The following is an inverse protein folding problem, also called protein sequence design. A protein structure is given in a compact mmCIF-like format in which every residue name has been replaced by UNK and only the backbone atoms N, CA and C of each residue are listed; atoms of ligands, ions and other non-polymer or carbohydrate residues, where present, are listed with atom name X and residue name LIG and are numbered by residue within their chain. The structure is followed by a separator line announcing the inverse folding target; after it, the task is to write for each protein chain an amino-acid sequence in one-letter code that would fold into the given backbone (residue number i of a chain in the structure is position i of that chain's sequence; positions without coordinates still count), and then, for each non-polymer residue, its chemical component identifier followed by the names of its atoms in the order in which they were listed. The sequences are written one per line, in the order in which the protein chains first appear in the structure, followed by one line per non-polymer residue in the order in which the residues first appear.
data_IF_686794421137
#
_entry.id   IF_686794421137
#
_cell.length_a   1.000
_cell.length_b   1.000
_cell.length_c   1.000
_cell.angle_alpha   90.00
_cell.angle_beta   90.00
_cell.angle_gamma   90.00
#
_symmetry.space_group_name_H-M   'P 1'
#
loop_
_entity.id
_entity.type
_entity.pdbx_description
1 polymer ?
#
# COMPACT_ATOMS: atom_id res chain seq x y z
N UNK A 1 -47.44 -23.35 -41.10
CA UNK A 1 -45.91 -23.61 -41.20
C UNK A 1 -45.53 -22.31 -41.08
N UNK A 2 -44.97 -21.61 -40.03
CA UNK A 2 -44.81 -20.87 -39.56
C UNK A 2 -43.41 -20.52 -39.28
N UNK A 3 -42.32 -20.26 -39.79
CA UNK A 3 -40.85 -20.24 -39.07
C UNK A 3 -40.73 -18.45 -39.08
N UNK A 4 -40.87 -18.30 -37.18
CA UNK A 4 -40.70 -17.42 -36.45
C UNK A 4 -39.02 -17.84 -36.33
N UNK A 5 -38.40 -16.43 -37.55
CA UNK A 5 -37.05 -15.97 -37.31
C UNK A 5 -36.55 -15.79 -35.93
N UNK A 6 -35.96 -16.33 -35.10
CA UNK A 6 -35.47 -16.14 -33.91
C UNK A 6 -34.46 -14.63 -34.29
N UNK A 7 -34.88 -13.63 -33.90
CA UNK A 7 -34.07 -12.65 -33.69
C UNK A 7 -33.27 -12.90 -32.55
N UNK A 8 -31.71 -12.96 -33.25
CA UNK A 8 -30.24 -12.63 -32.14
C UNK A 8 -30.90 -12.00 -31.28
N UNK A 9 -30.65 -11.99 -29.93
CA UNK A 9 -30.33 -10.95 -28.86
C UNK A 9 -29.49 -10.12 -29.36
N UNK A 10 -29.75 -8.64 -29.68
CA UNK A 10 -28.76 -7.62 -29.33
C UNK A 10 -28.07 -7.17 -28.31
N UNK A 11 -26.55 -8.00 -28.97
CA UNK A 11 -26.24 -7.24 -27.36
C UNK A 11 -25.91 -6.48 -27.15
N UNK A 12 -26.61 -5.36 -25.80
CA UNK A 12 -26.06 -4.39 -25.76
C UNK A 12 -24.85 -4.01 -25.28
N UNK A 13 -24.51 -3.05 -26.16
CA UNK A 13 -23.06 -2.10 -25.80
C UNK A 13 -22.77 -1.93 -24.50
N UNK A 14 -21.79 -3.06 -24.29
CA UNK A 14 -21.06 -3.02 -23.02
C UNK A 14 -20.38 -1.42 -22.87
N UNK A 15 -21.31 -0.13 -22.40
CA UNK A 15 -20.65 1.22 -22.64
C UNK A 15 -19.53 1.01 -21.52
N UNK A 16 -18.92 0.04 -20.80
CA UNK A 16 -17.81 0.48 -20.13
C UNK A 16 -17.73 -1.30 -19.16
N UNK A 17 -15.88 -1.10 -19.44
CA UNK A 17 -15.42 -2.50 -18.76
C UNK A 17 -14.94 -2.05 -17.63
N UNK A 18 -15.39 -2.92 -16.44
CA UNK A 18 -15.02 -2.97 -14.69
C UNK A 18 -13.66 -3.59 -15.04
N UNK A 19 -12.35 -3.03 -14.68
CA UNK A 19 -10.99 -3.96 -14.27
C UNK A 19 -11.07 -3.97 -12.40
N UNK A 20 -10.65 -4.93 -12.48
CA UNK A 20 -11.15 -5.05 -10.94
C UNK A 20 -9.65 -5.72 -10.44
N UNK A 21 -8.41 -4.98 -9.81
CA UNK A 21 -7.43 -5.74 -8.99
C UNK A 21 -7.72 -5.30 -7.50
N UNK A 22 -7.31 -6.80 -7.44
CA UNK A 22 -7.85 -7.41 -6.26
C UNK A 22 -6.57 -8.19 -5.24
N UNK A 23 -6.63 -8.11 -4.12
CA UNK A 23 -5.72 -9.16 -3.37
C UNK A 23 -6.44 -10.32 -3.54
N UNK A 24 -5.67 -11.72 -3.73
CA UNK A 24 -5.83 -13.03 -3.08
C UNK A 24 -7.31 -12.95 -1.98
N UNK A 25 -7.20 -12.13 -1.16
CA UNK A 25 -7.95 -11.89 -0.15
C UNK A 25 -9.38 -11.23 -0.41
N UNK A 26 -9.63 -10.87 -1.41
CA UNK A 26 -10.84 -9.74 -2.33
C UNK A 26 -10.28 -8.31 -1.77
N UNK A 27 -9.57 -7.68 -0.85
CA UNK A 27 -9.13 -6.00 -0.74
C UNK A 27 -8.69 -5.81 -2.13
N UNK A 28 -9.42 -4.61 -2.52
CA UNK A 28 -9.13 -3.62 -3.42
C UNK A 28 -7.41 -3.14 -3.71
N UNK A 29 -6.83 -3.28 -4.79
CA UNK A 29 -5.56 -2.65 -4.90
C UNK A 29 -5.39 -2.01 -5.88
N UNK A 30 -4.94 -1.08 -6.14
CA UNK A 30 -4.78 -0.12 -7.59
C UNK A 30 -3.38 -0.78 -8.28
N UNK A 31 -3.87 -0.75 -9.44
CA UNK A 31 -2.50 -1.27 -10.30
C UNK A 31 -2.83 -0.53 -11.57
N UNK A 32 -1.63 -0.49 -12.23
CA UNK A 32 -1.68 -0.09 -13.59
C UNK A 32 -2.34 -0.97 -14.75
N UNK A 33 -2.92 -1.20 -15.64
CA UNK A 33 -3.13 -1.85 -16.64
C UNK A 33 -3.08 -1.79 -17.67
N UNK A 34 -2.50 -2.80 -18.36
CA UNK A 34 -1.68 -2.05 -19.79
C UNK A 34 -2.85 -3.20 -21.15
N UNK A 35 -2.91 -2.74 -22.14
CA UNK A 35 -4.34 -3.17 -22.89
C UNK A 35 -3.30 -3.57 -24.55
N UNK A 36 -3.28 -4.90 -25.09
CA UNK A 36 -3.11 -4.70 -26.52
C UNK A 36 -4.07 -5.46 -27.70
N UNK A 37 -4.36 -5.00 -28.25
CA UNK A 37 -5.58 -4.73 -29.24
C UNK A 37 -4.69 -5.40 -30.36
N UNK A 38 -5.90 -6.69 -31.02
CA UNK A 38 -4.82 -7.45 -32.14
C UNK A 38 -3.84 -7.86 -32.34
N UNK A 39 -2.58 -8.03 -31.14
CA UNK A 39 -1.10 -8.37 -30.75
C UNK A 39 -0.10 -7.55 -30.87
N UNK A 40 -1.22 -6.23 -31.03
CA UNK A 40 -0.34 -5.18 -30.98
C UNK A 40 0.72 -4.55 -30.19
N UNK A 41 1.71 -3.61 -29.97
CA UNK A 41 2.32 -3.51 -28.39
C UNK A 41 1.50 -3.04 -27.40
N UNK A 42 1.86 -3.49 -26.41
CA UNK A 42 1.64 -3.34 -25.26
C UNK A 42 1.32 -1.32 -24.78
N UNK A 43 -0.01 -1.34 -24.63
CA UNK A 43 -0.52 0.39 -23.84
C UNK A 43 -0.77 0.47 -22.62
N UNK A 44 -0.28 1.57 -21.95
CA UNK A 44 -1.20 1.71 -20.99
C UNK A 44 -2.73 2.47 -20.79
N UNK A 45 -3.50 1.62 -20.44
CA UNK A 45 -5.09 1.64 -20.33
C UNK A 45 -5.70 2.74 -19.46
N UNK A 46 -5.95 3.97 -19.91
CA UNK A 46 -6.52 4.93 -19.13
C UNK A 46 -8.37 4.63 -18.82
N UNK A 47 -8.52 4.68 -17.25
CA UNK A 47 -9.94 4.76 -16.73
C UNK A 47 -10.30 5.83 -15.55
N UNK A 48 -11.45 5.77 -15.31
CA UNK A 48 -11.77 6.31 -14.34
C UNK A 48 -11.74 5.17 -13.07
N UNK A 49 -11.03 5.84 -11.95
CA UNK A 49 -11.46 5.00 -10.57
C UNK A 49 -12.61 5.27 -10.20
N UNK A 50 -13.00 3.89 -10.29
CA UNK A 50 -14.67 3.92 -9.04
C UNK A 50 -13.90 3.01 -7.75
N UNK A 51 -14.83 3.11 -6.90
CA UNK A 51 -14.45 2.11 -5.78
C UNK A 51 -14.70 1.33 -5.43
N UNK A 52 -14.73 0.22 -6.80
CA UNK A 52 -14.74 -1.23 -6.54
C UNK A 52 -14.06 -1.61 -8.21
N UNK A 53 -13.12 -0.36 -8.50
CA UNK A 53 -12.15 -1.09 -9.27
C UNK A 53 -12.03 0.19 -10.45
N UNK A 54 -11.29 0.09 -11.85
CA UNK A 54 -10.98 1.11 -13.00
C UNK A 54 -12.10 0.81 -13.90
N UNK A 55 -13.21 1.73 -14.49
CA UNK A 55 -14.17 2.12 -15.49
C UNK A 55 -13.06 2.19 -16.70
N UNK A 56 -13.14 1.61 -17.70
CA UNK A 56 -12.59 1.84 -18.75
C UNK A 56 -13.85 1.96 -19.66
N UNK A 57 -13.69 2.85 -21.14
CA UNK A 57 -14.33 2.73 -22.07
C UNK A 57 -14.03 2.03 -23.42
N UNK A 58 -14.29 1.12 -23.95
CA UNK A 58 -13.87 0.68 -25.13
C UNK A 58 -15.16 0.08 -26.12
N UNK A 59 -13.97 0.52 -27.17
CA UNK A 59 -14.71 0.48 -28.68
C UNK A 59 -15.53 -0.79 -29.06
N UNK A 60 -14.54 -1.97 -28.35
CA UNK A 60 -14.80 -3.49 -28.41
C UNK A 60 -14.54 -4.53 -27.42
N UNK A 61 -14.54 -5.33 -26.98
CA UNK A 61 -14.22 -6.23 -25.95
C UNK A 61 -14.44 -7.75 -26.02
N UNK A 62 -13.75 -7.87 -26.65
CA UNK A 62 -13.94 -9.19 -27.37
C UNK A 62 -11.71 -10.21 -27.16
N UNK A 63 -12.12 -11.17 -27.77
CA UNK A 63 -10.82 -11.84 -28.08
C UNK A 63 -9.65 -11.36 -28.68
N UNK A 64 -10.18 -10.65 -29.30
CA UNK A 64 -9.04 -9.21 -29.79
C UNK A 64 -8.37 -8.87 -29.08
N UNK A 65 -8.79 -8.08 -27.70
CA UNK A 65 -8.12 -7.25 -26.49
C UNK A 65 -7.87 -7.90 -25.27
N UNK A 66 -6.26 -7.97 -25.59
CA UNK A 66 -5.49 -8.19 -23.98
C UNK A 66 -5.60 -7.30 -22.83
N UNK A 67 -5.78 -7.68 -21.65
CA UNK A 67 -4.94 -7.02 -20.70
C UNK A 67 -4.09 -7.82 -20.20
N UNK A 68 -3.61 -6.94 -19.40
CA UNK A 68 -2.29 -7.62 -18.50
C UNK A 68 -2.65 -5.94 -17.32
N UNK A 69 -2.64 -6.44 -16.19
CA UNK A 69 -2.34 -5.94 -14.99
C UNK A 69 -0.87 -5.94 -14.31
N UNK A 70 -0.29 -4.74 -14.48
CA UNK A 70 1.66 -4.49 -13.99
C UNK A 70 1.63 -4.84 -12.45
N UNK A 71 2.54 -5.27 -12.47
CA UNK A 71 3.02 -5.55 -10.92
C UNK A 71 3.92 -3.77 -10.65
N UNK A 72 3.64 -3.19 -9.74
CA UNK A 72 4.24 -1.98 -8.86
C UNK A 72 5.22 -2.89 -7.74
N UNK A 73 6.23 -1.76 -8.02
CA UNK A 73 7.67 -2.81 -7.70
C UNK A 73 7.31 -3.44 -5.92
N UNK A 74 8.27 -4.03 -5.53
CA UNK A 74 9.05 -4.64 -4.09
C UNK A 74 8.46 -3.95 -3.45
N UNK A 75 8.15 -2.56 -3.01
CA UNK A 75 7.98 -1.64 -1.80
C UNK A 75 6.56 -1.17 -2.10
N UNK A 76 5.15 -1.72 -2.70
CA UNK A 76 4.02 -1.50 -2.54
C UNK A 76 2.63 -1.83 -1.60
N UNK A 77 2.05 -1.84 -1.13
CA UNK A 77 1.31 -3.04 -0.18
C UNK A 77 0.84 -3.93 -0.59
N UNK A 78 0.70 -4.23 -1.75
CA UNK A 78 0.63 -5.27 -3.03
C UNK A 78 1.43 -6.03 -3.71
N UNK A 79 1.99 -6.92 -4.37
CA UNK A 79 2.46 -7.63 -5.54
C UNK A 79 1.86 -8.65 -6.10
N UNK A 80 1.38 -8.39 -7.78
CA UNK A 80 0.92 -9.54 -8.25
C UNK A 80 1.72 -10.84 -8.01
N UNK A 81 1.46 -12.14 -7.65
CA UNK A 81 2.11 -13.28 -8.05
C UNK A 81 2.12 -14.15 -9.16
N UNK A 82 1.07 -13.41 -10.18
CA UNK A 82 0.89 -14.07 -11.63
C UNK A 82 1.35 -12.66 -12.48
N UNK A 83 2.24 -11.72 -12.64
CA UNK A 83 2.88 -11.01 -13.19
C UNK A 83 2.64 -10.90 -15.02
N UNK A 84 2.55 -11.94 -15.28
CA UNK A 84 2.52 -12.60 -16.75
C UNK A 84 1.46 -12.84 -17.07
N UNK A 85 0.13 -12.93 -15.78
CA UNK A 85 -0.80 -13.58 -16.40
C UNK A 85 -1.67 -12.53 -17.32
N UNK A 86 -1.73 -12.52 -18.48
CA UNK A 86 -2.87 -11.84 -19.99
C UNK A 86 -3.93 -12.59 -19.60
N UNK A 87 -5.17 -11.75 -19.46
CA UNK A 87 -6.91 -11.80 -19.60
C UNK A 87 -7.13 -10.91 -20.98
N UNK A 88 -7.99 -12.17 -21.54
CA UNK A 88 -8.82 -11.50 -22.49
C UNK A 88 -10.15 -10.40 -22.04
N UNK A 89 -10.11 -9.81 -22.57
CA UNK A 89 -11.59 -8.82 -22.49
C UNK A 89 -12.52 -9.46 -22.47
N UNK A 90 -13.50 -9.33 -21.46
CA UNK A 90 -14.63 -9.84 -20.99
C UNK A 90 -15.73 -9.25 -20.54
N UNK A 91 -16.67 -8.52 -20.68
CA UNK A 91 -17.53 -7.43 -20.42
C UNK A 91 -18.30 -8.54 -19.69
N UNK A 92 -19.07 -8.25 -18.34
CA UNK A 92 -18.78 -6.42 -17.62
C UNK A 92 -17.73 -6.23 -17.36
N UNK A 93 -16.84 -7.23 -16.62
CA UNK A 93 -15.77 -7.13 -15.62
C UNK A 93 -14.60 -8.21 -16.07
N UNK A 94 -13.62 -8.05 -15.98
CA UNK A 94 -12.51 -8.56 -15.91
C UNK A 94 -11.55 -8.17 -14.70
N UNK A 95 -11.36 -9.66 -14.15
CA UNK A 95 -10.74 -9.43 -12.63
C UNK A 95 -9.58 -10.08 -12.52
N UNK A 96 -8.44 -9.23 -11.85
CA UNK A 96 -7.06 -9.59 -11.65
C UNK A 96 -6.90 -9.93 -10.09
N UNK A 97 -7.41 -10.95 -9.56
CA UNK A 97 -7.24 -11.39 -8.20
C UNK A 97 -6.07 -12.38 -7.55
N UNK A 98 -4.68 -11.79 -7.69
CA UNK A 98 -3.76 -12.55 -7.67
C UNK A 98 -2.59 -11.99 -6.99
N UNK A 99 -3.08 -10.48 -6.36
CA UNK A 99 -2.10 -9.61 -5.59
C UNK A 99 -2.05 -10.33 -4.51
N UNK A 100 -0.81 -10.28 -3.79
CA UNK A 100 -0.62 -10.72 -2.06
C UNK A 100 0.30 -9.58 -1.73
N UNK A 101 0.06 -9.57 -0.41
CA UNK A 101 0.83 -7.96 0.59
C UNK A 101 2.23 -8.62 0.37
N UNK A 102 2.80 -7.81 -0.05
CA UNK A 102 3.98 -7.50 0.05
C UNK A 102 5.10 -7.79 1.59
N UNK A 103 5.85 -7.99 1.93
CA UNK A 103 6.73 -8.02 3.31
C UNK A 103 6.51 -7.16 4.13
N UNK A 104 6.36 -5.90 3.42
CA UNK A 104 6.32 -4.91 4.36
C UNK A 104 4.55 -4.45 4.21
N UNK A 105 3.87 -4.64 3.28
CA UNK A 105 2.80 -4.47 3.70
C UNK A 105 1.83 -5.54 4.42
N UNK A 106 2.81 -6.73 4.44
CA UNK A 106 2.51 -7.65 5.21
C UNK A 106 1.98 -7.08 6.85
N UNK A 107 3.03 -6.43 7.38
CA UNK A 107 3.70 -6.14 8.96
C UNK A 107 2.55 -4.79 9.22
N UNK A 108 2.10 -4.01 8.10
CA UNK A 108 1.05 -2.99 7.73
C UNK A 108 -0.63 -3.12 7.36
N UNK A 109 -0.70 -4.42 8.02
CA UNK A 109 -2.24 -4.93 7.61
C UNK A 109 -2.78 -5.62 9.21
N UNK A 110 -4.45 -5.33 8.62
CA UNK A 110 -5.02 -5.65 9.50
C UNK A 110 -5.11 -7.06 10.31
N UNK A 111 -4.63 -7.64 9.40
CA UNK A 111 -4.47 -9.25 10.24
C UNK A 111 -2.80 -9.28 10.67
N UNK A 112 -1.96 -8.29 10.73
CA UNK A 112 -0.70 -8.15 11.38
C UNK A 112 -0.85 -7.39 12.90
N UNK A 113 -0.20 -5.84 12.53
CA UNK A 113 -0.56 -5.00 13.24
C UNK A 113 -2.06 -4.04 13.68
N UNK A 114 -3.01 -4.80 12.96
CA UNK A 114 -4.35 -4.73 13.23
C UNK A 114 -4.70 -5.98 14.23
N UNK A 115 -4.47 -6.72 14.25
CA UNK A 115 -4.40 -8.16 15.41
C UNK A 115 -4.44 -7.69 16.87
N UNK A 116 -5.11 -8.14 17.68
CA UNK A 116 -4.65 -7.88 18.86
C UNK A 116 -3.69 -9.06 19.57
N UNK A 117 -3.17 -9.93 19.01
CA UNK A 117 -2.40 -11.11 19.23
C UNK A 117 -1.21 -10.56 18.63
N UNK A 118 -0.98 -9.55 17.79
CA UNK A 118 0.41 -9.02 17.30
C UNK A 118 1.07 -7.91 18.68
N UNK A 119 -0.25 -7.71 19.30
CA UNK A 119 0.33 -6.46 19.91
C UNK A 119 0.86 -7.16 21.57
N UNK A 120 -0.02 -8.77 22.02
CA UNK A 120 0.56 -9.33 22.56
C UNK A 120 1.54 -9.92 23.16
N UNK A 121 2.57 -10.11 22.00
CA UNK A 121 3.91 -9.76 22.06
C UNK A 121 4.77 -9.02 22.40
N UNK A 122 4.12 -7.76 22.41
CA UNK A 122 4.82 -6.23 22.89
C UNK A 122 4.53 -6.15 24.34
N UNK A 123 2.86 -6.05 24.58
CA UNK A 123 2.42 -5.45 25.75
C UNK A 123 2.14 -6.75 26.53
N UNK A 124 2.41 -7.90 26.99
CA UNK A 124 2.21 -9.24 27.40
C UNK A 124 0.84 -9.79 27.08
N UNK A 125 0.32 -9.75 28.72
CA UNK A 125 -0.90 -10.26 28.89
C UNK A 125 -1.89 -9.30 28.86
N UNK A 126 -1.56 -7.89 28.94
CA UNK A 126 -2.81 -7.09 29.07
C UNK A 126 -2.79 -7.04 27.69
N UNK A 127 -4.44 -7.81 27.31
CA UNK A 127 -5.08 -8.31 26.34
C UNK A 127 -6.04 -6.58 25.88
N UNK A 128 -6.00 -5.78 26.72
CA UNK A 128 -7.14 -4.38 26.97
C UNK A 128 -6.78 -3.70 25.85
N UNK A 129 -4.67 -3.47 26.24
CA UNK A 129 -4.16 -2.44 25.82
C UNK A 129 -3.53 -3.22 24.48
N UNK A 130 -3.57 -4.04 24.26
CA UNK A 130 -2.79 -5.03 23.04
C UNK A 130 -4.40 -4.82 21.72
N UNK A 131 -5.77 -4.86 22.21
CA UNK A 131 -7.07 -4.53 22.05
C UNK A 131 -7.01 -3.26 21.33
N UNK A 132 -6.59 -1.95 21.79
CA UNK A 132 -6.25 -0.68 21.95
C UNK A 132 -5.74 -0.69 20.46
N UNK A 133 -4.53 -0.68 20.52
CA UNK A 133 -3.62 -0.72 19.97
C UNK A 133 -3.44 -1.10 18.39
N UNK A 134 -4.56 -2.37 18.13
CA UNK A 134 -4.51 -3.29 17.53
C UNK A 134 -5.81 -2.44 16.67
N UNK A 135 -6.93 -2.41 16.99
CA UNK A 135 -7.82 -1.59 16.97
C UNK A 135 -7.87 0.43 15.71
N UNK A 136 -6.86 0.51 16.67
CA UNK A 136 -6.46 2.03 16.23
C UNK A 136 -5.05 1.84 15.24
N UNK A 137 -4.66 0.78 14.67
CA UNK A 137 -4.03 1.05 13.81
C UNK A 137 -4.77 0.65 12.81
N UNK A 138 -5.84 -0.48 12.91
CA UNK A 138 -6.80 -0.82 11.57
C UNK A 138 -7.43 -0.04 11.33
N UNK A 139 -7.91 1.06 12.37
CA UNK A 139 -8.77 2.13 11.97
C UNK A 139 -7.83 2.81 11.37
N UNK A 140 -6.72 3.51 11.61
CA UNK A 140 -5.92 4.17 10.67
C UNK A 140 -5.55 3.78 9.71
N UNK A 141 -5.46 2.93 8.99
CA UNK A 141 -5.15 1.75 8.03
C UNK A 141 -6.22 2.13 7.21
N UNK A 142 -7.78 1.87 7.34
CA UNK A 142 -8.89 2.03 6.63
C UNK A 142 -9.00 3.33 6.10
N UNK A 143 -8.58 4.43 7.41
CA UNK A 143 -8.87 5.54 7.18
C UNK A 143 -7.91 6.29 5.54
N UNK A 144 -6.72 5.69 5.62
CA UNK A 144 -5.75 6.17 5.06
C UNK A 144 -4.82 7.45 5.89
N UNK A 145 -4.70 7.21 7.17
CA UNK A 145 -4.01 8.14 7.86
C UNK A 145 -2.59 7.87 8.19
N UNK A 146 -2.06 8.56 6.81
CA UNK A 146 -0.52 7.25 7.41
C UNK A 146 0.30 8.51 7.90
N UNK A 147 0.41 9.86 7.78
CA UNK A 147 0.61 10.64 9.24
C UNK A 147 0.15 9.97 10.97
N UNK A 148 -0.49 9.47 11.08
CA UNK A 148 -0.75 8.92 11.93
C UNK A 148 0.32 7.58 12.52
N UNK A 149 0.18 6.76 11.19
CA UNK A 149 1.04 5.52 11.05
C UNK A 149 2.54 5.53 10.98
N UNK A 150 3.07 6.80 10.24
CA UNK A 150 4.38 7.14 10.72
C UNK A 150 5.43 7.63 11.27
N UNK A 151 4.27 8.30 12.87
CA UNK A 151 4.53 8.57 14.55
C UNK A 151 4.68 7.62 14.58
N UNK A 152 3.62 6.38 14.67
CA UNK A 152 3.28 5.27 15.57
C UNK A 152 4.22 4.34 15.25
N UNK A 153 4.73 4.16 14.07
CA UNK A 153 5.76 3.53 14.06
C UNK A 153 7.23 3.78 14.17
N UNK A 154 7.66 5.24 13.93
CA UNK A 154 8.83 5.95 14.17
C UNK A 154 9.19 5.79 16.01
N UNK A 155 7.85 6.20 16.57
CA UNK A 155 8.41 5.84 18.21
C UNK A 155 9.04 4.31 18.31
N UNK A 156 7.74 3.55 17.87
CA UNK A 156 8.25 1.91 17.88
C UNK A 156 9.39 1.44 17.69
N UNK A 157 9.52 1.97 16.67
CA UNK A 157 11.16 1.61 15.91
C UNK A 157 12.28 2.40 17.35
N UNK A 158 12.27 3.37 17.47
CA UNK A 158 13.07 4.29 18.75
C UNK A 158 13.03 3.84 19.43
N UNK A 159 11.81 3.18 20.52
CA UNK A 159 11.52 2.31 21.96
C UNK A 159 12.56 1.05 21.39
N UNK A 160 12.17 0.24 20.45
CA UNK A 160 13.10 -1.19 20.13
C UNK A 160 14.30 -0.77 20.18
N UNK A 161 14.74 0.44 19.64
CA UNK A 161 16.69 0.46 19.39
C UNK A 161 16.85 0.61 20.78
N UNK A 162 16.39 2.05 21.29
CA UNK A 162 17.29 2.23 22.92
C UNK A 162 16.60 0.76 23.50
N UNK A 163 16.16 -0.35 23.52
CA UNK A 163 15.67 -1.56 24.28
C UNK A 163 17.50 -2.20 23.79
N UNK A 164 18.13 -2.24 22.94
CA UNK A 164 18.81 -2.97 22.01
C UNK A 164 18.09 -4.16 21.52
N UNK A 165 17.38 -4.41 20.68
CA UNK A 165 16.43 -4.60 19.94
C UNK A 165 16.43 -4.13 18.25
N UNK A 166 17.67 -3.62 16.93
CA UNK A 166 17.74 -2.72 16.09
C UNK A 166 17.35 -3.87 15.11
N UNK A 167 17.51 -5.42 15.30
CA UNK A 167 16.59 -6.05 14.19
C UNK A 167 15.12 -6.34 14.12
N UNK A 168 14.38 -5.82 15.73
CA UNK A 168 12.91 -5.85 15.55
C UNK A 168 12.66 -4.27 15.42
N UNK A 169 13.52 -3.42 14.97
CA UNK A 169 13.53 -1.97 15.22
C UNK A 169 12.72 -2.19 13.29
N UNK A 170 13.91 -2.47 12.50
CA UNK A 170 13.84 -2.08 11.43
C UNK A 170 12.78 -2.63 10.38
N UNK A 171 11.83 -3.36 10.45
CA UNK A 171 10.88 -3.07 10.16
C UNK A 171 9.83 -2.22 10.15
N UNK A 172 9.70 -1.52 11.38
CA UNK A 172 8.97 -0.23 12.21
C UNK A 172 9.48 0.76 10.89
N UNK A 173 10.85 1.05 10.95
CA UNK A 173 11.96 2.49 10.38
C UNK A 173 11.29 2.19 9.24
N UNK A 174 11.08 1.38 8.89
CA UNK A 174 10.98 0.60 6.85
C UNK A 174 9.25 0.84 6.84
N UNK A 175 8.62 0.88 7.25
CA UNK A 175 7.27 1.17 7.70
C UNK A 175 6.72 2.84 7.87
N UNK A 176 7.58 3.14 8.47
CA UNK A 176 7.73 4.27 8.74
C UNK A 176 7.89 6.02 7.67
N UNK A 177 8.69 5.34 7.11
CA UNK A 177 9.40 5.50 5.83
C UNK A 177 8.24 5.60 4.38
N UNK A 178 7.80 4.53 4.35
CA UNK A 178 6.75 3.66 3.62
C UNK A 178 5.53 4.67 3.84
N UNK A 179 5.17 5.01 5.12
CA UNK A 179 3.65 5.73 5.72
C UNK A 179 4.09 7.09 5.32
N UNK A 180 5.55 7.77 5.47
CA UNK A 180 5.68 9.01 5.33
C UNK A 180 5.15 9.21 4.02
N UNK A 181 5.94 8.41 2.66
CA UNK A 181 6.06 9.12 1.46
C UNK A 181 4.40 8.49 0.83
N UNK A 182 3.91 7.35 1.88
CA UNK A 182 2.36 7.15 1.08
C UNK A 182 1.54 8.55 1.47
N UNK A 183 1.31 9.50 2.62
CA UNK A 183 0.52 10.73 2.76
C UNK A 183 1.11 11.52 1.63
N UNK A 184 2.77 11.59 1.26
CA UNK A 184 2.92 12.68 0.35
C UNK A 184 2.08 12.72 -0.90
N UNK A 185 2.10 11.31 -1.36
CA UNK A 185 1.77 10.60 -2.79
C UNK A 185 0.11 11.18 -2.68
N UNK A 186 -0.51 10.59 -1.79
CA UNK A 186 -1.72 10.40 -1.19
C UNK A 186 -2.25 12.11 -1.13
N UNK A 187 -1.18 13.21 -0.88
CA UNK A 187 -2.02 14.54 -0.77
C UNK A 187 -1.70 14.97 -2.43
N UNK A 188 -0.84 14.30 -3.43
CA UNK A 188 -0.81 15.21 -4.49
C UNK A 188 -1.61 14.44 -5.26
N UNK A 189 -2.72 13.34 -4.62
CA UNK A 189 -4.10 12.44 -5.51
C UNK A 189 -3.25 11.34 -6.45
N UNK A 190 -1.81 11.13 -5.90
CA UNK A 190 -1.03 9.72 -6.82
C UNK A 190 -1.66 8.59 -5.33
N UNK A 191 -1.90 7.66 -6.17
CA UNK A 191 -1.80 5.91 -5.42
C UNK A 191 -0.39 5.97 -4.65
N UNK A 192 -0.55 5.67 -3.49
CA UNK A 192 1.03 4.78 -3.00
C UNK A 192 1.42 3.97 -3.53
N UNK A 193 0.39 2.72 -4.07
CA UNK A 193 1.04 1.65 -4.82
C UNK A 193 1.40 1.63 -6.15
N UNK A 194 1.05 3.36 -6.19
CA UNK A 194 1.31 3.76 -8.11
C UNK A 194 3.19 4.50 -7.94
N UNK A 195 3.79 3.90 -6.71
CA UNK A 195 5.31 4.70 -6.25
C UNK A 195 5.46 3.26 -6.14
N UNK A 196 7.02 3.31 -6.83
CA UNK A 196 8.74 2.97 -5.98
C UNK A 196 9.10 3.59 -4.94
N UNK A 197 8.88 4.10 -3.67
CA UNK A 197 9.09 4.62 -3.20
C UNK A 197 10.56 3.99 -2.13
N UNK A 198 10.89 2.89 -2.04
CA UNK A 198 11.82 2.12 -1.18
C UNK A 198 12.86 1.46 -2.52
N UNK A 199 13.87 1.52 -2.17
CA UNK A 199 14.95 0.14 -2.15
C UNK A 199 15.93 -0.34 -2.17
N UNK A 200 16.54 -1.36 -1.91
CA UNK A 200 17.53 -1.93 -1.78
C UNK A 200 19.09 -0.95 -1.44
N UNK A 201 19.65 -0.81 -0.45
CA UNK A 201 20.47 -0.02 -0.32
C UNK A 201 21.79 -0.82 -1.42
N UNK A 202 22.74 -0.71 -1.59
CA UNK A 202 23.92 -1.33 -2.36
C UNK A 202 24.09 -1.41 -1.23
N UNK A 203 25.07 -2.93 -0.60
CA UNK A 203 26.21 -3.68 0.18
C UNK A 203 25.13 -3.43 1.20
N UNK A 204 23.91 -3.17 1.49
CA UNK A 204 22.97 -3.53 3.11
C UNK A 204 21.40 -4.01 2.16
N UNK A 205 20.91 -4.89 3.55
CA UNK A 205 20.42 -5.44 3.49
C UNK A 205 19.14 -4.59 4.34
N UNK A 206 19.02 -2.77 4.33
CA UNK A 206 18.43 -1.48 4.37
C UNK A 206 17.68 -1.09 3.26
N UNK A 207 16.32 -1.17 3.35
CA UNK A 207 15.67 -0.03 2.54
C UNK A 207 15.75 1.10 2.54
N UNK A 208 16.23 2.08 1.88
CA UNK A 208 16.02 3.43 1.79
C UNK A 208 15.24 3.98 0.22
N UNK A 209 14.68 5.53 0.80
CA UNK A 209 13.88 5.48 -0.81
C UNK A 209 14.43 5.99 -1.88
N UNK A 210 14.37 6.18 -2.94
CA UNK A 210 14.47 5.62 -4.08
C UNK A 210 14.74 7.30 -4.46
N UNK A 211 15.72 7.36 -5.27
CA UNK A 211 16.11 8.88 -5.66
C UNK A 211 15.20 9.73 -6.09
N UNK A 212 14.46 9.49 -6.79
CA UNK A 212 12.46 9.96 -7.04
C UNK A 212 11.98 10.23 -6.12
N UNK A 213 11.66 9.50 -4.75
CA UNK A 213 11.28 9.38 -3.75
C UNK A 213 11.27 10.38 -3.31
N UNK A 214 12.78 10.78 -2.95
CA UNK A 214 13.56 11.32 -1.76
C UNK A 214 13.40 13.26 -2.60
N UNK A 215 13.48 12.89 -4.13
CA UNK A 215 13.46 14.31 -4.61
C UNK A 215 11.45 14.80 -4.30
N UNK A 216 10.82 13.83 -4.16
CA UNK A 216 9.69 14.13 -4.30
C UNK A 216 9.65 13.92 -2.75
N UNK A 217 10.07 13.90 -1.81
CA UNK A 217 9.75 14.24 -0.23
C UNK A 217 10.45 15.62 -0.25
N UNK A 218 11.49 16.22 -1.06
CA UNK A 218 12.59 17.75 -0.63
C UNK A 218 11.02 18.55 -1.28
N UNK A 219 10.49 18.22 -2.59
CA UNK A 219 9.47 19.39 -3.22
C UNK A 219 8.25 19.69 -2.04
N UNK A 220 7.91 18.29 -1.84
CA UNK A 220 7.27 18.50 -0.52
C UNK A 220 7.33 19.48 0.53
N UNK A 221 8.17 19.09 1.37
CA UNK A 221 9.36 19.97 2.16
C UNK A 221 9.13 21.19 1.78
N UNK A 222 9.14 21.78 0.82
CA UNK A 222 9.65 23.06 0.73
C UNK A 222 8.19 23.60 -0.28
N UNK A 223 7.40 22.70 -1.00
CA UNK A 223 6.15 23.69 -1.67
C UNK A 223 5.38 23.63 -0.33
N UNK A 224 5.13 22.50 0.59
CA UNK A 224 3.55 22.49 0.99
C UNK A 224 3.96 23.00 3.03
N UNK A 225 5.79 22.57 3.08
CA UNK A 225 6.14 22.81 4.69
C UNK A 225 6.84 24.23 4.44
N UNK A 226 7.26 24.99 3.83
CA UNK A 226 8.21 25.89 3.63
C UNK A 226 9.36 25.58 4.17
N UNK A 227 10.12 24.60 4.16
CA UNK A 227 11.07 24.27 4.72
C UNK A 227 12.73 25.32 3.47
N UNK A 228 13.47 26.02 4.36
CA UNK A 228 14.42 26.17 4.09
C UNK A 228 15.75 25.49 2.91
N UNK A 229 16.04 25.54 2.16
CA UNK A 229 16.99 24.46 1.48
C UNK A 229 18.40 24.20 2.09
N UNK A 230 18.46 25.14 3.29
CA UNK A 230 19.74 24.90 4.13
C UNK A 230 19.20 24.22 5.51
N UNK A 231 18.07 23.64 5.35
CA UNK A 231 17.40 22.79 6.84
C UNK A 231 17.66 21.69 6.87
N UNK A 232 18.28 21.27 7.89
CA UNK A 232 18.15 20.11 8.57
C UNK A 232 17.99 18.80 8.53
N UNK A 233 16.46 18.98 8.09
CA UNK A 233 15.23 18.52 7.94
C UNK A 233 14.86 18.14 6.60
N UNK A 234 15.71 19.29 5.82
CA UNK A 234 15.29 18.82 4.51
C UNK A 234 15.50 17.17 4.21
N UNK A 235 14.51 16.70 2.67
CA UNK A 235 14.93 15.72 2.56
C UNK A 235 14.89 14.27 3.45
N UNK A 236 14.87 14.44 5.16
CA UNK A 236 14.27 13.67 6.43
C UNK A 236 12.67 13.56 6.36
N UNK A 237 12.59 12.08 6.59
CA UNK A 237 10.60 11.31 7.12
C UNK A 237 11.36 12.24 8.39
N UNK A 238 11.07 13.58 9.01
CA UNK A 238 11.07 14.15 10.58
C UNK A 238 9.41 14.35 10.90
N UNK A 239 9.50 14.46 11.88
CA UNK A 239 8.07 14.48 12.62
C UNK A 239 7.64 15.98 12.12
N UNK A 240 7.73 16.95 11.62
CA UNK A 240 7.29 18.05 11.09
C UNK A 240 6.45 17.68 9.71
N UNK A 241 7.46 16.69 9.00
CA UNK A 241 6.74 16.10 7.83
C UNK A 241 5.58 14.74 7.98
N UNK A 242 5.68 14.34 8.91
CA UNK A 242 4.60 13.00 9.64
C UNK A 242 3.61 14.03 10.09
N UNK A 243 3.72 14.45 10.58
CA UNK A 243 2.70 15.49 11.00
C UNK A 243 1.54 16.28 10.36
N UNK A 244 2.31 16.74 9.07
CA UNK A 244 1.38 17.59 8.20
C UNK A 244 0.43 16.60 7.01
N UNK A 245 0.85 15.13 7.07
CA UNK A 245 0.08 14.14 6.49
C UNK A 245 -1.37 13.89 7.61
N UNK A 246 -2.32 13.12 6.77
CA UNK A 246 -3.62 12.85 7.50
C UNK A 246 -3.34 12.02 8.90
N UNK A 247 -4.15 11.90 9.41
CA UNK A 247 -4.06 11.99 10.85
C UNK A 247 -2.95 12.17 12.10
N UNK A 248 -1.87 12.57 11.37
CA UNK A 248 -0.76 12.95 12.25
C UNK A 248 -0.92 14.03 13.01
N UNK A 249 -1.84 15.36 13.26
CA UNK A 249 -1.44 15.95 13.98
C UNK A 249 -1.90 15.73 15.42
N UNK A 250 -2.72 14.87 15.36
CA UNK A 250 -4.05 14.06 16.27
C UNK A 250 -2.72 12.86 16.87
N UNK A 251 -1.48 12.64 16.52
CA UNK A 251 -0.69 11.94 17.39
C UNK A 251 -0.32 12.21 18.50
N UNK A 252 -0.06 11.56 19.71
CA UNK A 252 0.52 12.19 20.82
C UNK A 252 1.77 10.58 21.15
N UNK A 253 2.92 11.24 20.66
CA UNK A 253 4.22 10.61 20.92
C UNK A 253 4.61 9.73 21.77
N UNK A 254 3.84 9.79 23.15
CA UNK A 254 3.80 9.42 24.39
C UNK A 254 3.10 8.04 24.44
N UNK A 255 2.27 8.09 23.50
CA UNK A 255 1.38 6.75 23.74
C UNK A 255 1.67 5.52 23.11
N UNK A 256 2.65 5.85 21.92
CA UNK A 256 3.46 4.88 21.08
C UNK A 256 4.98 4.59 21.52
N UNK A 257 5.09 5.17 22.28
CA UNK A 257 6.83 4.51 23.44
C UNK A 257 6.51 3.19 24.18
N UNK A 258 7.25 1.71 24.15
CA UNK A 258 7.05 0.57 24.30
C UNK A 258 8.07 1.11 25.96
N UNK A 259 7.45 0.56 26.92
CA UNK A 259 8.62 0.74 28.31
C UNK A 259 9.35 0.05 28.05
N UNK A 260 10.70 0.00 28.72
CA UNK A 260 11.83 -0.63 28.30
C UNK A 260 12.08 -2.16 28.20
N UNK A 261 11.17 -2.47 29.97
CA UNK A 261 11.11 -4.23 29.96
C UNK A 261 10.24 -4.35 28.71
N UNK A 262 9.18 -4.28 27.75
CA UNK A 262 8.90 -4.99 27.07
C UNK A 262 9.27 -4.65 26.00
N UNK A 263 9.99 -3.93 25.41
CA UNK A 263 10.64 -3.61 24.15
C UNK A 263 12.10 -5.23 24.08
N UNK A 264 12.22 -6.16 25.29
CA UNK A 264 13.06 -6.67 25.42
C UNK A 264 12.74 -8.24 25.23
N UNK A 265 11.03 -8.47 25.10
CA UNK A 265 10.34 -9.54 25.08
C UNK A 265 9.88 -9.30 23.59
N UNK A 266 10.14 -8.43 22.39
CA UNK A 266 9.61 -8.42 21.57
C UNK A 266 9.87 -9.63 20.63
N UNK A 267 8.92 -10.44 20.18
CA UNK A 267 8.47 -11.39 19.31
C UNK A 267 8.24 -10.86 18.06
N UNK A 268 9.58 -11.33 16.75
CA UNK A 268 9.30 -10.76 15.27
C UNK A 268 8.91 -11.57 14.89
N UNK A 269 8.99 -13.07 15.09
CA UNK A 269 7.77 -14.42 14.71
C UNK A 269 6.60 -14.06 14.50
N UNK A 270 5.88 -13.31 15.14
CA UNK A 270 4.16 -12.77 14.85
C UNK A 270 4.03 -11.89 13.80
N UNK A 271 4.84 -11.33 13.40
CA UNK A 271 5.04 -10.32 12.22
C UNK A 271 5.53 -10.91 11.33
N UNK A 272 5.78 -12.57 11.04
CA UNK A 272 6.29 -13.22 9.92
C UNK A 272 5.13 -13.75 9.13
N UNK A 273 4.34 -13.86 8.13
CA UNK A 273 3.53 -14.22 7.44
C UNK A 273 3.32 -16.18 7.72
N UNK A 274 2.22 -16.96 8.09
CA UNK A 274 1.89 -18.04 8.00
C UNK A 274 2.80 -18.78 6.74
N UNK A 275 3.54 -19.89 6.92
CA UNK A 275 4.24 -20.63 5.68
C UNK A 275 2.98 -20.71 4.71
N UNK A 276 3.70 -20.41 3.62
CA UNK A 276 2.87 -20.90 2.31
C UNK A 276 2.54 -22.04 2.02
#
# INVERSE_FOLDING_TARGET
MASAALAAPTMASADFLLIRTMSTQGVPVSSKIEMSVDNAAWTDLEGEASGTGTKVFLSKCDGSVRLKAYKRDRMGFYTRSRPDDVRFCQAPEVVFNDYVRTAVGQVISPDSLGNPKAWESIFGSDSLQATKYADAFRDALGKGDYGYIAIATSELAASLRKAGSPRAAYPFETMALQSTMSGILQQKGVDPDDFQVLDVTPGSDRLTLTPKAQDLLIEYQKTELGLSPTSKELGKTGWTTMKSLAGGEEVKAVEWKLPATEATHFDQSVFTPPPM
#
